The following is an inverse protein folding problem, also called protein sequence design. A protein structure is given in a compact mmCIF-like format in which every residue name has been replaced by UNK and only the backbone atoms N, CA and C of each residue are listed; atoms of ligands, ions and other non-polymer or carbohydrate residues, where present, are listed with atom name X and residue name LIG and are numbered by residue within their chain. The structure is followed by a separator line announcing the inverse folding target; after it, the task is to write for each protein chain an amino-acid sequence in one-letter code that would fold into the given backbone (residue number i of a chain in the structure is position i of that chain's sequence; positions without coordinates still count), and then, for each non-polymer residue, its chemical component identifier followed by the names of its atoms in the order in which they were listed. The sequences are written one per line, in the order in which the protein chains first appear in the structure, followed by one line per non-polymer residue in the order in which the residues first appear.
data_IF_788907061390
#
_entry.id   IF_788907061390
#
_cell.length_a   1.000
_cell.length_b   1.000
_cell.length_c   1.000
_cell.angle_alpha   90.00
_cell.angle_beta   90.00
_cell.angle_gamma   90.00
#
_symmetry.space_group_name_H-M   'P 1'
#
loop_
_entity.id
_entity.type
_entity.pdbx_description
1 polymer ?
#
# COMPACT_ATOMS: atom_id res chain seq x y z
N UNK A 1 -11.10 -18.31 -25.03
CA UNK A 1 -9.59 -18.65 -24.20
C UNK A 1 -8.70 -17.60 -24.71
N UNK A 2 -8.72 -16.20 -24.57
CA UNK A 2 -8.11 -15.44 -24.82
C UNK A 2 -6.50 -15.15 -24.06
N UNK A 3 -5.50 -16.15 -24.66
CA UNK A 3 -4.26 -16.04 -24.66
C UNK A 3 -3.65 -15.02 -25.45
N UNK A 4 -3.53 -13.65 -24.87
CA UNK A 4 -2.95 -12.50 -25.36
C UNK A 4 -1.88 -12.90 -25.38
N UNK A 5 -0.76 -12.98 -26.87
CA UNK A 5 0.19 -13.06 -27.14
C UNK A 5 0.85 -12.12 -27.54
N UNK A 6 -0.05 -10.54 -27.48
CA UNK A 6 0.94 -9.47 -27.71
C UNK A 6 1.89 -9.26 -26.37
N UNK A 7 3.11 -9.38 -26.90
CA UNK A 7 4.22 -9.13 -25.75
C UNK A 7 4.36 -7.56 -25.62
N UNK A 8 3.46 -7.34 -24.81
CA UNK A 8 3.77 -6.11 -23.80
C UNK A 8 4.86 -6.39 -22.78
N UNK A 9 5.84 -5.61 -22.62
CA UNK A 9 6.94 -5.91 -21.89
C UNK A 9 6.16 -5.45 -20.39
N UNK A 10 4.96 -5.03 -20.12
CA UNK A 10 4.40 -3.98 -18.71
C UNK A 10 3.13 -4.27 -18.90
N UNK A 11 2.70 -5.63 -18.36
CA UNK A 11 1.34 -6.21 -17.88
C UNK A 11 0.62 -4.77 -17.03
N UNK A 12 -0.41 -4.71 -17.23
CA UNK A 12 -1.51 -3.76 -16.36
C UNK A 12 -2.45 -4.53 -15.77
N UNK A 13 -2.40 -4.42 -14.42
CA UNK A 13 -3.41 -5.32 -13.61
C UNK A 13 -4.53 -3.99 -13.00
N UNK A 14 -5.63 -4.37 -13.31
CA UNK A 14 -6.93 -3.12 -13.04
C UNK A 14 -7.67 -3.66 -11.58
N UNK A 15 -6.95 -4.46 -10.72
CA UNK A 15 -7.57 -5.12 -9.92
C UNK A 15 -7.44 -4.31 -8.64
N UNK A 16 -8.07 -4.48 -7.63
CA UNK A 16 -8.36 -3.68 -6.24
C UNK A 16 -8.58 -4.80 -5.43
N UNK A 17 -7.42 -4.70 -4.77
CA UNK A 17 -7.37 -6.54 -3.51
C UNK A 17 -7.43 -5.65 -2.52
N UNK A 18 -8.62 -6.23 -1.49
CA UNK A 18 -8.69 -5.62 0.22
C UNK A 18 -8.49 -6.29 1.29
N UNK A 19 -7.37 -6.01 1.99
CA UNK A 19 -6.38 -7.21 2.55
C UNK A 19 -7.12 -6.77 4.07
N UNK A 20 -7.18 -7.97 5.00
CA UNK A 20 -7.12 -7.75 6.22
C UNK A 20 -5.46 -7.83 6.61
N UNK A 21 -4.47 -6.37 6.64
CA UNK A 21 -3.69 -6.16 7.58
C UNK A 21 -3.46 -6.60 9.10
N UNK A 22 -2.89 -7.87 9.18
CA UNK A 22 -3.01 -7.87 11.15
C UNK A 22 -1.65 -6.74 11.57
N UNK A 23 -2.51 -6.41 12.77
CA UNK A 23 -1.21 -5.26 13.49
C UNK A 23 0.20 -5.58 13.69
N UNK A 24 0.15 -6.58 13.39
CA UNK A 24 1.66 -6.96 13.59
C UNK A 24 2.52 -7.32 12.23
N UNK A 25 2.17 -7.02 11.50
CA UNK A 25 2.39 -7.48 9.82
C UNK A 25 3.39 -6.49 9.50
N UNK A 26 4.86 -6.68 9.55
CA UNK A 26 5.43 -4.91 8.43
C UNK A 26 5.43 -5.17 6.86
N UNK A 27 5.03 -5.76 6.31
CA UNK A 27 5.01 -5.69 5.24
C UNK A 27 3.73 -6.62 4.29
N UNK A 28 3.93 -6.25 2.99
CA UNK A 28 3.15 -7.51 2.12
C UNK A 28 4.26 -8.11 0.80
N UNK A 29 4.13 -8.91 0.50
CA UNK A 29 5.49 -9.78 -0.44
C UNK A 29 4.26 -9.45 -2.04
N UNK A 30 4.79 -9.36 -3.01
CA UNK A 30 4.19 -9.38 -3.83
C UNK A 30 4.65 -10.54 -4.78
N UNK A 31 4.62 -11.35 -5.44
CA UNK A 31 4.84 -12.43 -6.60
C UNK A 31 4.25 -12.12 -8.00
N UNK A 32 5.06 -11.98 -9.17
CA UNK A 32 4.47 -11.94 -10.29
C UNK A 32 4.50 -13.32 -10.68
N UNK A 33 3.58 -13.90 -11.46
CA UNK A 33 3.52 -15.18 -11.80
C UNK A 33 3.20 -15.02 -13.53
N UNK A 34 3.94 -15.99 -14.41
CA UNK A 34 3.62 -16.16 -15.29
C UNK A 34 3.25 -17.29 -15.54
N UNK A 35 1.95 -17.50 -16.84
CA UNK A 35 1.20 -18.12 -16.70
C UNK A 35 2.18 -19.04 -18.44
N UNK A 36 2.21 -19.88 -18.57
CA UNK A 36 2.81 -20.69 -19.69
C UNK A 36 2.02 -21.86 -19.79
N UNK A 37 2.35 -22.67 -21.55
CA UNK A 37 1.72 -24.14 -21.67
C UNK A 37 2.18 -25.15 -20.80
N UNK A 38 3.25 -24.93 -20.23
CA UNK A 38 4.40 -25.86 -19.43
C UNK A 38 3.76 -25.50 -17.85
N UNK A 39 3.23 -24.43 -17.51
CA UNK A 39 2.46 -24.30 -15.98
C UNK A 39 2.47 -23.00 -15.51
N UNK A 40 2.48 -22.86 -14.27
CA UNK A 40 2.64 -21.50 -13.23
C UNK A 40 4.24 -21.58 -13.11
N UNK A 41 4.99 -20.14 -13.22
CA UNK A 41 5.73 -19.70 -12.55
C UNK A 41 6.10 -18.85 -12.13
N UNK A 42 6.67 -18.69 -10.79
CA UNK A 42 7.17 -16.89 -10.21
C UNK A 42 8.33 -16.47 -11.24
N UNK A 43 7.53 -15.22 -11.75
CA UNK A 43 9.10 -14.70 -12.38
C UNK A 43 9.81 -13.00 -11.68
N UNK A 44 9.06 -13.14 -10.59
CA UNK A 44 9.45 -11.98 -9.80
C UNK A 44 8.56 -11.71 -8.84
N UNK A 45 9.34 -10.95 -7.20
CA UNK A 45 9.00 -11.18 -6.10
C UNK A 45 9.48 -9.89 -5.28
N UNK A 46 8.77 -8.77 -4.88
CA UNK A 46 9.57 -7.65 -3.84
C UNK A 46 8.78 -7.89 -2.48
N UNK A 47 9.41 -7.12 -1.57
CA UNK A 47 8.64 -6.87 -0.60
C UNK A 47 8.10 -5.40 -0.30
N UNK A 48 7.25 -4.79 -0.04
CA UNK A 48 6.45 -4.00 0.03
C UNK A 48 6.19 -3.26 1.74
N UNK A 49 6.94 -2.63 2.24
CA UNK A 49 7.23 -1.93 3.81
C UNK A 49 7.04 -0.63 3.61
N UNK A 50 6.85 0.23 3.29
CA UNK A 50 6.98 1.60 3.30
C UNK A 50 5.80 2.29 3.93
N UNK A 51 4.33 1.70 3.56
CA UNK A 51 3.13 1.91 4.20
C UNK A 51 3.26 1.35 5.19
N UNK A 52 3.80 0.47 6.22
CA UNK A 52 3.86 0.20 7.21
C UNK A 52 4.50 0.84 8.68
N UNK A 53 4.25 1.68 9.44
CA UNK A 53 4.37 2.43 10.55
C UNK A 53 4.17 3.90 10.73
N UNK A 54 3.10 4.35 10.49
CA UNK A 54 2.58 5.48 10.87
C UNK A 54 2.41 6.67 10.01
N UNK A 55 3.23 6.53 8.55
CA UNK A 55 3.37 7.46 7.88
C UNK A 55 2.54 7.61 6.74
N UNK A 56 1.01 6.86 6.64
CA UNK A 56 0.31 7.05 6.07
C UNK A 56 -1.13 7.71 6.21
N UNK A 57 -1.13 8.89 6.30
CA UNK A 57 -3.03 9.84 6.96
C UNK A 57 -3.73 9.04 6.07
N UNK A 58 -5.24 9.21 6.73
CA UNK A 58 -6.28 8.53 6.18
C UNK A 58 -6.63 8.97 5.56
N UNK A 59 -7.27 8.20 4.16
CA UNK A 59 -7.70 8.63 3.09
C UNK A 59 -6.49 8.86 1.95
N UNK A 60 -4.99 8.79 2.06
CA UNK A 60 -3.99 9.18 1.16
C UNK A 60 -3.79 7.74 0.77
N UNK A 61 -3.56 7.95 -0.90
CA UNK A 61 -2.92 7.04 -2.08
C UNK A 61 -1.91 6.93 -1.88
N UNK A 62 -1.16 6.39 -1.70
CA UNK A 62 0.67 6.28 -1.76
C UNK A 62 0.60 5.21 -3.61
N UNK A 63 1.21 5.84 -3.77
CA UNK A 63 1.76 5.08 -5.20
C UNK A 63 3.40 4.66 -5.45
N UNK A 64 3.88 3.48 -4.89
CA UNK A 64 5.10 3.03 -5.01
C UNK A 64 4.98 1.93 -6.43
N UNK A 65 6.74 2.45 -6.44
CA UNK A 65 7.12 1.10 -7.14
C UNK A 65 8.15 0.46 -6.88
N UNK A 66 8.31 -1.00 -6.73
CA UNK A 66 9.19 -1.63 -5.68
C UNK A 66 10.09 -2.60 -7.20
N UNK A 67 11.42 -3.28 -7.46
CA UNK A 67 12.08 -3.46 -7.69
C UNK A 67 11.71 -5.07 -7.68
N UNK A 68 11.08 -6.06 -8.85
CA UNK A 68 11.28 -7.15 -8.83
C UNK A 68 12.79 -7.70 -8.58
N UNK A 69 12.67 -8.51 -7.71
CA UNK A 69 14.10 -10.09 -7.49
C UNK A 69 13.09 -11.61 -8.48
N UNK A 70 14.01 -12.03 -9.08
CA UNK A 70 13.96 -13.99 -9.90
C UNK A 70 13.91 -14.22 -9.03
N UNK A 71 14.44 -15.48 -8.89
CA UNK A 71 14.46 -16.94 -8.27
C UNK A 71 16.20 -16.56 -7.50
N UNK A 72 17.03 -16.18 -8.42
CA UNK A 72 17.90 -15.91 -8.10
C UNK A 72 18.83 -14.78 -7.34
N UNK A 73 17.75 -13.95 -7.01
CA UNK A 73 17.87 -12.55 -6.50
C UNK A 73 18.06 -11.41 -7.00
N UNK A 74 18.23 -11.83 -8.73
CA UNK A 74 18.65 -10.92 -9.88
C UNK A 74 17.39 -9.73 -10.09
N UNK A 75 17.82 -8.67 -10.69
CA UNK A 75 16.79 -7.24 -10.75
C UNK A 75 15.89 -8.16 -11.94
N UNK A 76 14.29 -8.14 -11.73
CA UNK A 76 13.59 -8.57 -13.24
C UNK A 76 12.41 -7.42 -12.77
N UNK A 77 12.74 -6.28 -13.61
CA UNK A 77 11.75 -5.28 -13.95
C UNK A 77 11.17 -4.49 -12.45
N UNK A 78 10.21 -3.91 -12.38
CA UNK A 78 9.55 -3.16 -11.70
C UNK A 78 8.02 -3.27 -11.68
N UNK A 79 7.53 -3.95 -10.64
CA UNK A 79 6.11 -3.24 -10.13
C UNK A 79 5.48 -1.84 -9.63
N UNK A 80 4.39 -1.41 -9.60
CA UNK A 80 4.00 -0.65 -9.57
C UNK A 80 2.26 -0.36 -8.65
N UNK A 81 2.42 0.01 -7.42
CA UNK A 81 0.92 -0.67 -6.90
C UNK A 81 0.79 0.62 -5.85
N UNK A 82 -0.74 0.82 -6.05
CA UNK A 82 -0.97 2.07 -5.20
C UNK A 82 -1.45 1.23 -4.05
N UNK A 83 -1.59 1.81 -3.02
CA UNK A 83 -1.62 1.28 -1.55
C UNK A 83 -3.03 2.61 -0.76
N UNK A 84 -4.01 1.72 -0.46
CA UNK A 84 -4.94 2.90 0.52
C UNK A 84 -4.95 1.90 1.64
N UNK A 85 -4.89 2.84 3.16
CA UNK A 85 -5.25 2.29 4.47
C UNK A 85 -6.94 2.45 4.80
N UNK A 86 -7.32 1.31 5.47
CA UNK A 86 -8.85 2.01 5.48
C UNK A 86 -8.21 1.82 7.34
N UNK A 87 -8.98 2.66 7.95
CA UNK A 87 -9.47 2.47 9.48
C UNK A 87 -10.34 1.73 9.95
N UNK A 88 -10.19 0.43 10.92
CA UNK A 88 -10.71 -0.47 11.37
C UNK A 88 -11.84 0.79 12.68
N UNK A 89 -12.82 1.24 12.62
CA UNK A 89 -13.64 1.84 13.35
C UNK A 89 -13.60 2.62 14.68
N UNK A 90 -13.11 0.97 15.16
CA UNK A 90 -12.27 1.20 16.87
C UNK A 90 -11.16 2.67 17.01
N UNK A 91 -10.75 3.17 15.83
CA UNK A 91 -10.00 4.67 16.02
C UNK A 91 -10.46 6.01 15.71
N UNK A 92 -11.62 5.95 14.94
CA UNK A 92 -12.39 6.69 14.62
C UNK A 92 -12.45 7.78 15.51
N UNK A 93 -12.87 6.93 16.49
CA UNK A 93 -13.48 7.75 17.75
C UNK A 93 -12.35 8.56 18.69
N UNK A 94 -11.38 8.28 18.51
CA UNK A 94 -10.07 8.55 19.17
C UNK A 94 -9.38 10.45 18.26
N UNK A 95 -9.74 10.85 16.73
CA UNK A 95 -9.40 11.13 15.95
C UNK A 95 -10.40 12.60 16.22
N UNK A 96 -11.46 12.43 17.17
CA UNK A 96 -12.40 14.13 17.11
C UNK A 96 -11.91 14.69 18.32
N UNK A 97 -11.30 14.33 18.97
CA UNK A 97 -10.66 14.95 20.51
C UNK A 97 -9.61 15.86 20.17
N UNK A 98 -8.77 16.14 19.52
CA UNK A 98 -8.24 16.85 19.28
C UNK A 98 -7.81 18.41 18.80
N UNK A 99 -9.16 19.13 18.67
CA UNK A 99 -9.51 20.58 18.09
C UNK A 99 -11.07 21.09 18.71
N UNK A 100 -10.34 21.31 19.99
CA UNK A 100 -10.99 22.09 20.26
C UNK A 100 -11.04 22.81 22.04
N UNK A 101 -10.73 24.01 21.39
CA UNK A 101 -10.55 24.75 23.11
C UNK A 101 -9.21 25.09 23.63
N UNK A 102 -8.43 26.10 23.17
CA UNK A 102 -7.57 27.00 23.72
C UNK A 102 -7.28 28.17 23.73
N UNK A 103 -8.89 28.90 23.85
CA UNK A 103 -9.01 29.91 24.53
C UNK A 103 -9.11 30.43 25.45
N UNK A 104 -7.50 31.49 25.40
CA UNK A 104 -6.61 31.94 26.43
C UNK A 104 -7.58 33.20 26.67
N UNK A 105 -8.28 33.50 27.10
CA UNK A 105 -8.50 35.23 27.37
C UNK A 105 -7.61 35.39 28.55
N UNK A 106 -7.28 37.05 27.81
CA UNK A 106 -6.84 37.61 28.73
C UNK A 106 -7.57 38.68 30.00
N UNK A 107 -7.16 38.67 30.96
CA UNK A 107 -7.88 39.66 32.17
C UNK A 107 -7.35 41.05 31.63
N UNK A 108 -8.60 41.77 31.56
CA UNK A 108 -8.98 42.84 31.33
C UNK A 108 -8.54 43.90 32.53
N UNK A 109 -7.77 44.91 33.09
CA UNK A 109 -7.98 45.34 33.88
C UNK A 109 -8.88 46.57 33.85
N UNK A 110 -9.44 46.79 34.84
CA UNK A 110 -10.92 47.63 35.20
C UNK A 110 -10.34 49.04 35.89
N UNK A 111 -10.72 50.07 35.04
CA UNK A 111 -10.75 51.35 35.99
C UNK A 111 -11.96 51.96 36.65
#
# INVERSE_FOLDING_TARGET
MDMNIDGSAYPRWNEKLVLNFPTHSKSITVEVQCKTSSGVRTIGTATASDFVGGYVPEGCMLFLSYRLRDHKGERNGIINISVRMKVHEMYACASSTMWSHSQMGFPADRN
#
